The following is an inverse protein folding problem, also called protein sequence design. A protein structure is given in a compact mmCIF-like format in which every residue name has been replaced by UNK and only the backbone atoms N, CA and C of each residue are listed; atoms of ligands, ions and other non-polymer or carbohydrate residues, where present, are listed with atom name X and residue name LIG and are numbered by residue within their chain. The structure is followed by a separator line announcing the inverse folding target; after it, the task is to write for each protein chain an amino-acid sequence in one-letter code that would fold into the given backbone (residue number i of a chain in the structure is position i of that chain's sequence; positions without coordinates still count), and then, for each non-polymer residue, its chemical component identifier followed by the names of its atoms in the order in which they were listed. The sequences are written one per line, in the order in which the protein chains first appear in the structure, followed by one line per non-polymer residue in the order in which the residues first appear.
data_IF_928782607456
#
_entry.id   IF_928782607456
#
_cell.length_a   1.000
_cell.length_b   1.000
_cell.length_c   1.000
_cell.angle_alpha   90.00
_cell.angle_beta   90.00
_cell.angle_gamma   90.00
#
_symmetry.space_group_name_H-M   'P 1'
#
loop_
_entity.id
_entity.type
_entity.pdbx_description
1 polymer ?
#
# COMPACT_ATOMS: atom_id res chain seq x y z
N UNK A 1 -6.54 -12.30 -19.57
CA UNK A 1 -6.60 -11.46 -19.42
C UNK A 1 -6.09 -12.10 -17.83
N UNK A 2 -5.09 -11.48 -17.03
CA UNK A 2 -4.43 -12.42 -16.46
C UNK A 2 -4.77 -11.97 -14.59
N UNK A 3 -5.38 -13.20 -14.31
CA UNK A 3 -6.04 -12.65 -12.96
C UNK A 3 -5.18 -13.00 -11.60
N UNK A 4 -4.73 -12.04 -10.70
CA UNK A 4 -3.60 -12.38 -9.59
C UNK A 4 -4.49 -13.03 -8.38
N UNK A 5 -4.62 -13.36 -7.80
CA UNK A 5 -4.89 -13.93 -6.29
C UNK A 5 -4.10 -12.59 -5.20
N UNK A 6 -5.00 -12.17 -4.53
CA UNK A 6 -4.33 -10.76 -3.47
C UNK A 6 -3.28 -11.47 -2.15
N UNK A 7 -2.82 -11.14 -2.50
CA UNK A 7 -1.46 -10.93 -1.51
C UNK A 7 -0.52 -12.19 -2.17
N UNK A 8 -0.75 -12.56 -3.16
CA UNK A 8 0.59 -13.12 -3.32
C UNK A 8 1.77 -13.00 -4.38
N UNK A 9 2.75 -13.76 -4.65
CA UNK A 9 3.88 -12.87 -5.10
C UNK A 9 3.30 -11.91 -6.40
N UNK A 10 2.45 -13.19 -7.36
CA UNK A 10 1.91 -12.67 -8.46
C UNK A 10 1.06 -10.64 -8.16
N UNK A 11 0.58 -10.60 -7.51
CA UNK A 11 -0.02 -9.38 -6.77
C UNK A 11 0.89 -8.19 -6.56
N UNK A 12 2.00 -9.27 -5.51
CA UNK A 12 3.08 -7.90 -5.41
C UNK A 12 3.30 -7.10 -6.61
N UNK A 13 3.64 -8.60 -8.13
CA UNK A 13 4.60 -8.13 -9.00
C UNK A 13 3.84 -6.78 -9.73
N UNK A 14 1.97 -7.06 -9.67
CA UNK A 14 1.25 -6.35 -10.53
C UNK A 14 1.06 -5.12 -9.87
N UNK A 15 1.27 -5.01 -8.74
CA UNK A 15 1.30 -3.83 -7.54
C UNK A 15 2.45 -3.02 -8.24
N UNK A 16 3.98 -3.67 -8.00
CA UNK A 16 4.89 -3.21 -8.47
C UNK A 16 5.34 -2.27 -9.56
N UNK A 17 4.45 -3.53 -10.87
CA UNK A 17 4.21 -2.76 -12.08
C UNK A 17 3.33 -1.47 -12.12
N UNK A 18 2.48 -1.31 -11.94
CA UNK A 18 1.51 -0.55 -11.78
C UNK A 18 1.51 0.68 -11.15
N UNK A 19 2.86 0.63 -9.75
CA UNK A 19 3.41 1.39 -9.45
C UNK A 19 4.56 2.14 -10.00
N UNK A 20 5.16 1.58 -10.82
CA UNK A 20 6.02 1.60 -11.94
C UNK A 20 5.70 2.90 -12.53
N UNK A 21 4.39 2.54 -13.21
CA UNK A 21 3.75 3.17 -14.69
C UNK A 21 2.84 4.04 -13.82
N UNK A 22 2.84 4.44 -12.93
CA UNK A 22 1.82 5.43 -12.17
C UNK A 22 2.18 6.92 -13.17
N UNK A 23 1.30 7.49 -13.45
CA UNK A 23 1.06 8.69 -14.40
C UNK A 23 1.88 9.66 -13.39
N UNK A 24 2.54 10.29 -13.71
CA UNK A 24 3.32 11.40 -12.93
C UNK A 24 2.58 12.90 -13.25
N UNK A 25 1.59 13.39 -12.45
CA UNK A 25 1.01 14.79 -12.45
C UNK A 25 2.01 15.79 -12.59
N UNK A 26 1.97 16.99 -13.01
CA UNK A 26 2.68 18.58 -12.70
C UNK A 26 1.41 19.39 -12.10
N UNK A 27 2.41 19.74 -11.17
CA UNK A 27 3.25 19.66 -10.20
C UNK A 27 3.27 17.83 -9.69
N UNK A 28 4.40 16.94 -9.14
CA UNK A 28 3.95 15.99 -8.65
C UNK A 28 4.25 16.02 -7.47
N UNK A 29 2.73 15.73 -6.51
CA UNK A 29 2.93 15.56 -4.86
C UNK A 29 3.95 14.98 -4.15
N UNK A 30 4.84 13.63 -5.25
CA UNK A 30 5.27 12.58 -4.55
C UNK A 30 6.90 13.39 -4.86
N UNK A 31 7.73 14.16 -5.50
CA UNK A 31 8.78 14.58 -5.73
C UNK A 31 9.54 14.91 -5.14
N UNK A 32 9.00 15.27 -3.78
CA UNK A 32 10.09 15.60 -2.61
C UNK A 32 9.64 14.58 -1.41
N UNK A 33 8.88 13.18 -1.83
CA UNK A 33 8.49 12.53 -0.71
C UNK A 33 9.73 11.18 -0.80
N UNK A 34 10.03 10.76 0.75
CA UNK A 34 10.92 9.71 0.35
C UNK A 34 10.15 8.79 1.85
N UNK A 35 9.46 7.71 1.90
CA UNK A 35 8.60 7.04 2.70
C UNK A 35 8.50 5.66 2.52
N UNK A 36 9.13 4.99 3.59
CA UNK A 36 8.45 3.25 3.55
C UNK A 36 7.35 3.07 4.30
N UNK A 37 5.99 2.35 3.14
CA UNK A 37 4.91 1.95 4.33
C UNK A 37 4.83 0.80 4.02
N UNK A 38 5.00 -0.59 5.35
CA UNK A 38 5.18 -1.44 5.35
C UNK A 38 3.63 -1.86 5.65
N UNK A 39 2.50 -2.85 4.99
CA UNK A 39 1.82 -3.45 5.40
C UNK A 39 1.90 -5.02 5.61
N UNK A 40 1.39 -5.41 7.25
CA UNK A 40 1.98 -6.23 7.57
C UNK A 40 0.11 -6.81 8.00
N UNK A 41 -0.21 -8.65 6.86
CA UNK A 41 -1.32 -9.14 7.77
C UNK A 41 -0.75 -9.52 8.50
N UNK A 42 -1.36 -10.16 9.74
CA UNK A 42 -1.35 -11.28 10.89
C UNK A 42 -1.62 -12.66 10.12
N UNK A 43 -0.37 -13.23 10.30
CA UNK A 43 -0.71 -14.64 10.24
C UNK A 43 -0.49 -14.64 8.12
N UNK A 44 -0.45 -13.70 8.02
CA UNK A 44 -0.06 -13.76 6.24
C UNK A 44 1.45 -12.87 6.09
N UNK A 45 1.42 -12.38 4.47
CA UNK A 45 2.16 -11.65 3.86
C UNK A 45 2.66 -10.93 4.38
N UNK A 46 3.61 -9.75 4.22
CA UNK A 46 3.81 -8.60 4.03
C UNK A 46 4.28 -8.24 3.11
N UNK A 47 3.84 -6.95 2.93
CA UNK A 47 4.56 -5.61 1.31
C UNK A 47 4.66 -4.59 1.70
N UNK A 48 5.93 -4.30 1.22
CA UNK A 48 5.63 -2.58 1.35
C UNK A 48 5.02 -1.82 0.23
N UNK A 49 5.09 -0.26 0.27
CA UNK A 49 5.30 0.54 -0.77
C UNK A 49 6.60 1.65 -0.12
N UNK A 50 7.52 1.74 -1.73
CA UNK A 50 8.31 2.61 -1.39
C UNK A 50 8.27 3.73 -2.28
N UNK A 51 8.37 4.86 -1.82
CA UNK A 51 8.09 6.29 -2.52
C UNK A 51 9.57 7.14 -2.62
N UNK A 52 10.13 7.41 -3.52
CA UNK A 52 11.37 7.82 -3.43
C UNK A 52 11.78 8.57 -4.81
N UNK A 53 11.38 9.96 -4.27
CA UNK A 53 11.51 11.22 -5.29
C UNK A 53 10.46 11.19 -6.40
N UNK A 54 9.40 10.92 -6.39
CA UNK A 54 8.46 10.24 -7.13
C UNK A 54 8.51 9.20 -7.88
N UNK A 55 9.29 8.19 -7.26
CA UNK A 55 9.34 6.71 -7.95
C UNK A 55 8.46 6.08 -6.71
N UNK A 56 8.07 5.12 -7.50
CA UNK A 56 6.98 4.05 -6.56
C UNK A 56 7.29 2.80 -6.85
N UNK A 57 7.39 2.09 -5.88
CA UNK A 57 7.62 0.66 -6.07
C UNK A 57 7.36 -0.04 -5.09
N UNK A 58 6.83 -1.22 -5.20
CA UNK A 58 6.09 -2.72 -4.51
C UNK A 58 6.64 -3.88 -4.32
N UNK A 59 7.33 -4.27 -2.63
CA UNK A 59 7.97 -4.66 -2.61
C UNK A 59 7.19 -5.60 -1.48
N UNK A 60 7.93 -7.23 -1.68
CA UNK A 60 7.42 -8.46 -0.74
C UNK A 60 8.13 -7.89 0.47
N UNK A 61 9.00 -7.06 0.82
CA UNK A 61 9.82 -6.65 1.84
C UNK A 61 10.77 -6.53 1.37
N UNK A 62 11.62 -6.24 2.56
CA UNK A 62 13.37 -5.32 2.56
C UNK A 62 13.90 -5.28 3.46
N UNK A 63 15.20 -4.79 3.27
CA UNK A 63 16.41 -5.10 4.82
C UNK A 63 16.33 -3.71 5.63
N UNK A 64 15.92 -2.56 4.73
CA UNK A 64 15.18 -1.23 5.14
C UNK A 64 14.21 -1.17 6.16
N UNK A 65 14.35 -0.70 7.39
CA UNK A 65 13.09 -0.38 8.25
C UNK A 65 12.40 0.20 7.65
N UNK A 66 11.01 0.08 7.99
CA UNK A 66 9.61 1.05 6.86
C UNK A 66 9.88 1.88 8.32
N UNK A 67 9.14 3.29 7.44
CA UNK A 67 8.53 4.48 8.33
C UNK A 67 7.62 4.28 9.04
N UNK A 68 6.73 3.83 8.42
CA UNK A 68 5.42 3.72 9.10
C UNK A 68 5.28 2.21 8.73
N UNK A 69 4.39 1.24 9.63
CA UNK A 69 4.09 -0.17 10.13
C UNK A 69 2.17 -0.10 9.98
N UNK A 70 1.61 -0.70 9.26
CA UNK A 70 0.34 -1.29 9.20
C UNK A 70 -0.26 -2.33 9.43
N UNK A 71 -0.72 -2.77 10.28
CA UNK A 71 -1.00 -4.16 10.86
C UNK A 71 -2.43 -4.67 11.11
N UNK A 72 -2.73 -5.41 9.88
CA UNK A 72 -4.22 -5.77 10.34
C UNK A 72 -4.49 -7.09 9.93
N UNK A 73 -5.82 -7.84 10.37
CA UNK A 73 -5.58 -9.91 9.95
C UNK A 73 -5.99 -9.25 8.30
N UNK A 74 -5.87 -10.25 7.27
CA UNK A 74 -6.46 -10.69 6.11
C UNK A 74 -7.85 -9.75 5.84
N UNK A 75 -9.05 -10.35 7.03
CA UNK A 75 -10.32 -9.44 6.35
C UNK A 75 -10.04 -8.05 6.70
N UNK A 76 -9.38 -7.48 7.60
CA UNK A 76 -9.50 -5.93 7.39
C UNK A 76 -8.92 -5.50 6.24
N UNK A 77 -7.71 -5.88 5.57
CA UNK A 77 -6.60 -5.71 4.82
C UNK A 77 -7.46 -5.85 3.50
N UNK A 78 -8.13 -6.84 3.24
CA UNK A 78 -9.17 -7.12 1.97
C UNK A 78 -9.86 -6.10 2.23
N UNK A 79 -10.81 -5.90 2.95
CA UNK A 79 -11.94 -4.94 3.29
C UNK A 79 -11.57 -3.37 2.50
N UNK A 80 -10.41 -2.89 3.14
CA UNK A 80 -9.88 -1.49 2.70
C UNK A 80 -9.20 -1.51 1.74
N UNK A 81 -8.58 -2.70 0.74
CA UNK A 81 -8.39 -2.69 -0.63
C UNK A 81 -9.29 -2.63 -1.51
N UNK A 82 -10.36 -3.27 -1.02
CA UNK A 82 -11.74 -3.20 -2.08
C UNK A 82 -12.48 -1.96 -1.93
N UNK A 83 -12.26 -1.01 -0.86
CA UNK A 83 -12.69 0.21 -0.87
C UNK A 83 -13.64 -0.01 0.34
N UNK A 84 -13.92 -1.36 0.83
CA UNK A 84 -15.64 -1.81 1.50
C UNK A 84 -15.42 -1.28 2.54
N UNK A 85 -14.46 -0.78 3.49
CA UNK A 85 -13.99 -0.33 4.28
C UNK A 85 -13.20 0.81 4.70
N UNK A 86 -13.02 2.30 4.96
CA UNK A 86 -12.28 3.06 5.42
C UNK A 86 -10.95 2.58 6.16
N UNK A 87 -9.59 2.92 5.73
CA UNK A 87 -8.74 2.79 6.98
C UNK A 87 -8.77 3.11 7.86
N UNK A 88 -9.37 4.79 8.04
CA UNK A 88 -9.57 5.37 9.27
C UNK A 88 -10.53 4.64 10.26
N UNK A 89 -12.17 4.67 9.23
CA UNK A 89 -12.40 3.62 9.98
C UNK A 89 -11.97 1.94 11.42
N UNK A 90 -11.21 1.52 10.56
CA UNK A 90 -10.95 0.25 10.58
C UNK A 90 -9.34 0.89 12.00
N UNK A 91 -8.64 1.86 11.29
CA UNK A 91 -7.80 2.55 12.87
C UNK A 91 -8.79 2.49 14.28
N UNK A 92 -10.32 3.41 13.90
CA UNK A 92 -10.55 4.11 15.13
C UNK A 92 -11.02 2.27 15.63
N UNK A 93 -11.65 1.61 15.10
CA UNK A 93 -12.10 0.27 15.91
C UNK A 93 -10.66 -0.69 16.14
N UNK A 94 -9.82 -0.51 15.95
CA UNK A 94 -8.61 -0.92 16.62
C UNK A 94 -8.48 -2.30 15.48
N UNK A 95 -8.92 -2.46 14.46
CA UNK A 95 -8.49 -3.57 13.73
C UNK A 95 -7.06 -3.16 12.36
N UNK A 96 -7.23 -2.00 12.53
CA UNK A 96 -5.52 -1.37 12.20
C UNK A 96 -4.71 -0.59 13.14
N UNK A 97 -3.56 -1.29 12.79
CA UNK A 97 -2.90 -0.94 14.12
C UNK A 97 -1.69 -0.19 13.30
N UNK A 98 -1.31 0.90 13.66
CA UNK A 98 -0.27 2.35 13.01
C UNK A 98 0.99 1.70 13.85
N UNK A 99 1.98 1.23 13.38
CA UNK A 99 3.78 1.49 14.31
C UNK A 99 4.61 2.57 13.09
N UNK A 100 5.58 2.48 13.86
CA UNK A 100 6.78 3.35 13.67
C UNK A 100 5.77 4.91 13.24
N UNK A 101 6.77 5.36 12.57
CA UNK A 101 6.15 7.04 12.20
C UNK A 101 5.04 7.64 12.08
N UNK A 102 4.19 7.61 12.64
CA UNK A 102 3.09 7.98 12.28
C UNK A 102 2.67 9.27 11.78
N UNK A 103 3.55 10.28 12.21
CA UNK A 103 3.63 11.68 11.61
C UNK A 103 4.07 11.75 10.08
N UNK A 104 5.24 10.88 9.63
CA UNK A 104 5.09 10.72 8.38
C UNK A 104 4.23 10.27 7.76
N UNK A 105 3.17 9.56 7.91
CA UNK A 105 1.97 9.49 7.36
C UNK A 105 0.72 10.50 7.41
N UNK A 106 0.86 11.34 8.64
CA UNK A 106 -0.01 12.57 8.10
C UNK A 106 0.73 13.49 7.27
N UNK A 107 2.28 13.70 6.87
CA UNK A 107 3.03 14.80 6.54
C UNK A 107 2.74 13.92 4.62
N UNK A 108 2.83 12.96 4.84
CA UNK A 108 2.45 12.72 3.18
C UNK A 108 1.29 11.66 2.48
N UNK A 109 0.56 12.93 2.52
CA UNK A 109 -1.37 11.82 2.63
C UNK A 109 -0.98 11.75 0.30
N UNK A 110 -0.12 12.41 -0.15
CA UNK A 110 -0.22 12.15 -0.86
C UNK A 110 0.54 10.86 -1.78
N UNK A 111 1.74 9.85 -0.54
CA UNK A 111 1.71 8.78 -1.11
C UNK A 111 0.64 7.75 -0.50
N UNK A 112 -0.12 8.37 0.17
CA UNK A 112 -0.91 7.19 1.06
C UNK A 112 -2.34 7.40 -0.56
N UNK A 113 -2.37 8.43 -1.31
CA UNK A 113 -3.53 8.95 -2.58
C UNK A 113 -2.63 7.78 -3.55
N UNK A 114 -1.19 7.88 -3.70
CA UNK A 114 -0.61 6.94 -4.82
C UNK A 114 -0.87 5.32 -4.65
N UNK A 115 -1.21 4.83 -3.34
CA UNK A 115 -1.49 3.85 -2.98
C UNK A 115 -2.41 3.86 -3.27
N UNK A 116 -3.87 3.98 -3.08
CA UNK A 116 -4.95 4.31 -3.20
C UNK A 116 -5.26 4.29 -4.81
N UNK A 117 -4.57 4.83 -5.74
CA UNK A 117 -4.72 4.49 -7.47
C UNK A 117 -4.12 3.20 -7.54
N UNK A 118 -2.88 3.23 -7.27
CA UNK A 118 -2.09 1.74 -7.41
C UNK A 118 -3.07 0.72 -7.56
N UNK A 119 -3.80 0.56 -5.69
CA UNK A 119 -4.48 -0.83 -5.57
C UNK A 119 -6.11 -0.40 -6.44
N UNK A 120 -6.64 0.60 -7.37
CA UNK A 120 -7.51 0.75 -8.33
C UNK A 120 -7.16 -0.10 -9.55
N UNK A 121 -6.08 0.55 -9.45
CA UNK A 121 -5.51 -0.43 -10.84
C UNK A 121 -5.36 -1.60 -11.36
N UNK A 122 -4.85 -2.37 -10.04
CA UNK A 122 -4.43 -3.58 -9.75
C UNK A 122 -5.80 -4.61 -9.12
N UNK A 123 -7.22 -3.82 -9.02
CA UNK A 123 -8.23 -4.34 -8.27
C UNK A 123 -8.95 -5.09 -9.25
N UNK A 124 -9.05 -4.64 -10.41
CA UNK A 124 -9.58 -5.66 -11.81
C UNK A 124 -9.02 -6.81 -11.59
N UNK A 125 -8.02 -7.12 -11.93
CA UNK A 125 -7.14 -8.18 -11.77
C UNK A 125 -7.03 -9.00 -10.69
N UNK A 126 -7.41 -8.40 -9.72
CA UNK A 126 -7.57 -9.12 -7.87
C UNK A 126 -8.55 -10.33 -7.77
N UNK A 127 -8.27 -11.44 -7.49
CA UNK A 127 -9.13 -12.36 -6.82
C UNK A 127 -8.78 -11.99 -5.60
N UNK A 128 -9.96 -11.76 -4.89
CA UNK A 128 -10.12 -12.07 -3.15
C UNK A 128 -10.87 -12.99 -2.46
N UNK A 129 -10.29 -14.20 -2.69
CA UNK A 129 -10.63 -15.49 -2.21
C UNK A 129 -9.59 -15.71 -0.88
#
# INVERSE_FOLDING_TARGET
MHAVQFLSDEWVAAMDDAARARPVPEPDPLADVSVIIEQVVRDGPRWRLIVDHGTCAVAAGGEREPDVRLTSDRETAEAIATGRRPALDAFIAGDLVLGGDVRALLDNRGALEALGDIFARVKAETVFS
#
